data_IF_496887174171
#
_entry.id   IF_496887174171
#
_cell.length_a   1.000
_cell.length_b   1.000
_cell.length_c   1.000
_cell.angle_alpha   90.00
_cell.angle_beta   90.00
_cell.angle_gamma   90.00
#
_symmetry.space_group_name_H-M   'P 1'
#
loop_
_entity.id
_entity.type
_entity.pdbx_description
1 polymer ?
#
# COMPACT_ATOMS: atom_id res chain seq x y z
N UNK A 1 21.11 32.87 -23.05
CA UNK A 1 21.40 31.24 -21.74
C UNK A 1 19.55 31.49 -21.36
N UNK A 2 19.84 29.99 -21.82
CA UNK A 2 18.12 29.61 -22.23
C UNK A 2 17.80 28.15 -21.12
N UNK A 3 16.78 28.62 -19.73
CA UNK A 3 16.70 27.49 -18.90
C UNK A 3 15.58 26.97 -19.57
N UNK A 4 16.33 25.63 -19.83
CA UNK A 4 14.55 24.67 -20.13
C UNK A 4 14.32 24.14 -18.95
N UNK A 5 12.90 24.21 -18.84
CA UNK A 5 12.09 23.41 -18.00
C UNK A 5 11.51 22.29 -18.18
N UNK A 6 12.01 20.96 -17.83
CA UNK A 6 11.72 19.88 -17.82
C UNK A 6 10.44 19.84 -17.55
N UNK A 7 9.40 19.50 -18.16
CA UNK A 7 7.91 19.19 -17.31
C UNK A 7 8.08 17.86 -17.95
N UNK A 8 8.28 17.03 -16.47
CA UNK A 8 8.42 15.38 -16.83
C UNK A 8 6.30 15.33 -16.73
N UNK A 9 6.28 15.08 -17.78
CA UNK A 9 4.92 14.53 -18.09
C UNK A 9 4.77 12.99 -17.63
N UNK A 10 3.74 13.04 -16.91
CA UNK A 10 3.36 11.95 -16.05
C UNK A 10 3.31 10.28 -17.60
N UNK A 11 4.19 9.16 -16.92
CA UNK A 11 3.83 8.17 -17.77
C UNK A 11 3.07 7.08 -16.92
N UNK A 12 2.08 7.02 -16.63
CA UNK A 12 1.14 6.00 -15.74
C UNK A 12 0.79 4.51 -16.74
N UNK A 13 1.39 4.50 -18.31
CA UNK A 13 1.07 3.36 -18.63
C UNK A 13 1.16 2.26 -18.47
N UNK A 14 2.57 2.07 -18.28
CA UNK A 14 3.21 0.21 -17.83
C UNK A 14 2.63 -0.27 -16.74
N UNK A 15 1.66 0.14 -15.82
CA UNK A 15 0.92 -0.77 -14.78
C UNK A 15 -0.54 -1.66 -15.72
N UNK A 16 -0.84 -0.65 -16.82
CA UNK A 16 -2.00 -0.86 -17.16
C UNK A 16 -2.00 -2.49 -18.27
N UNK A 17 -1.07 -3.15 -18.88
CA UNK A 17 -0.77 -3.88 -19.68
C UNK A 17 -0.58 -5.19 -19.16
N UNK A 18 -0.09 -4.95 -18.30
CA UNK A 18 -0.46 -6.56 -17.45
C UNK A 18 -1.72 -7.00 -17.07
N UNK A 19 -2.41 -5.91 -16.13
CA UNK A 19 -3.72 -5.97 -15.60
C UNK A 19 -4.26 -6.17 -16.40
N UNK A 20 -4.69 -5.42 -18.24
CA UNK A 20 -5.50 -5.82 -19.44
C UNK A 20 -5.65 -7.64 -19.62
N UNK A 21 -4.51 -8.19 -19.55
CA UNK A 21 -4.66 -9.05 -19.73
C UNK A 21 -5.31 -10.30 -18.77
N UNK A 22 -5.20 -10.15 -17.58
CA UNK A 22 -5.90 -10.55 -16.72
C UNK A 22 -6.99 -10.16 -16.99
N UNK A 23 -7.76 -8.53 -16.61
CA UNK A 23 -9.12 -8.25 -16.90
C UNK A 23 -10.01 -8.87 -17.86
N UNK A 24 -9.33 -9.26 -18.46
CA UNK A 24 -10.17 -9.67 -19.98
C UNK A 24 -10.56 -11.14 -19.77
N UNK A 25 -10.14 -12.28 -18.51
CA UNK A 25 -10.46 -13.26 -18.53
C UNK A 25 -11.20 -13.89 -16.86
N UNK A 26 -11.58 -12.84 -15.95
CA UNK A 26 -12.66 -12.73 -15.44
C UNK A 26 -13.80 -11.67 -15.84
N UNK A 27 -14.75 -12.44 -15.70
CA UNK A 27 -16.61 -11.56 -16.00
C UNK A 27 -16.09 -10.85 -14.98
N UNK A 28 -16.82 -9.60 -15.08
CA UNK A 28 -17.11 -8.31 -14.41
C UNK A 28 -18.86 -8.77 -13.57
N UNK A 29 -18.20 -9.70 -12.42
CA UNK A 29 -19.18 -9.77 -11.25
C UNK A 29 -18.92 -8.40 -10.57
N UNK A 30 -20.32 -7.81 -10.62
CA UNK A 30 -21.04 -6.33 -9.90
C UNK A 30 -20.77 -6.45 -8.04
N UNK A 31 -19.61 -5.55 -8.10
CA UNK A 31 -18.73 -6.27 -6.33
C UNK A 31 -19.92 -5.68 -5.46
N UNK A 32 -19.92 -7.09 -4.15
CA UNK A 32 -20.69 -6.82 -3.34
C UNK A 32 -19.88 -5.82 -2.49
N UNK A 33 -20.78 -5.53 -2.34
CA UNK A 33 -20.75 -3.73 -1.27
C UNK A 33 -19.80 -3.99 -0.94
N UNK A 34 -18.77 -2.82 -0.38
CA UNK A 34 -17.88 -2.59 0.60
C UNK A 34 -18.74 -2.00 1.77
N UNK A 35 -18.37 -3.11 2.90
CA UNK A 35 -19.11 -2.99 3.97
C UNK A 35 -19.01 -1.43 4.78
N UNK A 36 -20.17 -1.41 5.31
CA UNK A 36 -20.43 0.56 5.13
C UNK A 36 -19.25 0.56 6.45
N UNK A 37 -18.76 -0.33 7.40
CA UNK A 37 -17.62 -0.31 8.20
C UNK A 37 -16.79 0.36 7.26
N UNK A 38 -16.52 -0.25 6.32
CA UNK A 38 -14.88 0.54 5.50
C UNK A 38 -15.16 1.93 5.18
N UNK A 39 -16.00 2.07 4.51
CA UNK A 39 -17.00 3.66 4.14
C UNK A 39 -16.84 4.70 5.64
N UNK A 40 -17.58 4.40 6.43
CA UNK A 40 -17.86 5.22 7.95
C UNK A 40 -15.87 5.26 8.09
N UNK A 41 -15.06 4.34 8.06
CA UNK A 41 -14.01 4.85 8.73
C UNK A 41 -12.61 5.41 7.57
N UNK A 42 -13.21 5.11 6.83
CA UNK A 42 -12.04 6.06 5.63
C UNK A 42 -12.84 7.58 5.26
N UNK A 43 -14.38 7.85 5.83
CA UNK A 43 -15.00 9.46 5.76
C UNK A 43 -13.93 9.55 6.81
N UNK A 44 -13.71 9.20 7.77
CA UNK A 44 -13.36 9.94 9.16
C UNK A 44 -12.12 10.27 8.88
N UNK A 45 -11.19 9.07 7.66
CA UNK A 45 -9.69 9.55 8.07
C UNK A 45 -9.82 10.66 6.92
N UNK A 46 -10.66 10.50 6.02
CA UNK A 46 -10.50 12.34 4.84
C UNK A 46 -10.80 13.31 5.26
N UNK A 47 -12.08 13.25 6.24
CA UNK A 47 -12.85 14.52 6.87
C UNK A 47 -11.56 14.99 8.14
N UNK A 48 -10.46 14.60 8.17
CA UNK A 48 -9.52 14.88 9.30
C UNK A 48 -8.26 15.85 8.85
N UNK A 49 -7.74 17.08 9.84
CA UNK A 49 -7.18 17.73 9.65
C UNK A 49 -5.99 17.42 10.40
N UNK A 50 -4.83 17.13 10.08
CA UNK A 50 -3.86 17.39 10.89
C UNK A 50 -3.34 18.65 11.16
N UNK A 51 -2.47 19.31 12.24
CA UNK A 51 -2.17 20.29 12.94
C UNK A 51 -0.55 20.54 12.04
N UNK A 52 -0.04 21.68 12.25
CA UNK A 52 0.99 21.92 11.68
C UNK A 52 2.09 20.84 12.51
N UNK A 53 2.31 20.49 14.04
CA UNK A 53 2.84 20.01 14.96
C UNK A 53 2.73 18.65 14.66
N UNK A 54 1.36 18.20 14.37
CA UNK A 54 0.78 16.22 13.54
C UNK A 54 2.34 16.14 12.60
N UNK A 55 2.20 17.16 11.72
CA UNK A 55 2.77 16.88 10.29
C UNK A 55 4.43 17.11 10.74
N UNK A 56 4.63 17.55 11.07
CA UNK A 56 6.18 17.82 11.76
C UNK A 56 6.48 16.18 12.84
N UNK A 57 5.57 15.58 13.37
CA UNK A 57 5.73 14.91 14.47
C UNK A 57 6.02 13.41 13.50
N UNK A 58 4.85 13.42 12.08
CA UNK A 58 5.01 12.68 11.11
C UNK A 58 6.35 12.73 10.24
N UNK A 59 6.64 13.50 9.97
CA UNK A 59 7.90 14.10 9.38
C UNK A 59 9.20 13.69 9.78
N UNK A 60 9.19 12.98 11.35
CA UNK A 60 10.29 12.73 12.34
C UNK A 60 10.74 14.25 12.83
N UNK A 61 10.21 15.33 12.76
CA UNK A 61 10.56 16.73 13.34
C UNK A 61 12.15 17.23 12.38
N UNK A 62 12.35 15.95 11.38
CA UNK A 62 13.57 16.88 10.41
C UNK A 62 12.95 17.67 9.64
N UNK A 63 11.80 17.50 9.28
CA UNK A 63 11.35 18.66 8.52
C UNK A 63 10.48 19.37 9.14
N UNK A 64 10.25 20.82 8.97
CA UNK A 64 9.31 21.98 9.18
C UNK A 64 8.40 22.28 8.34
N UNK A 65 6.98 22.56 8.88
CA UNK A 65 6.10 23.58 8.39
C UNK A 65 5.84 22.98 6.75
N UNK A 66 5.87 23.88 5.65
CA UNK A 66 5.39 23.16 4.56
C UNK A 66 6.58 21.79 3.72
N UNK A 67 7.54 22.10 4.17
CA UNK A 67 8.62 20.55 4.05
C UNK A 67 7.92 18.89 4.37
N UNK A 68 7.42 19.51 5.76
CA UNK A 68 7.20 18.41 6.29
C UNK A 68 5.30 17.79 5.73
N UNK A 69 4.88 18.68 5.43
CA UNK A 69 3.59 18.39 4.51
C UNK A 69 3.71 17.74 2.98
N UNK A 70 4.96 18.38 2.65
CA UNK A 70 5.56 18.14 0.94
C UNK A 70 5.47 16.34 1.68
N UNK A 71 7.03 16.49 2.22
CA UNK A 71 7.12 14.87 3.00
C UNK A 71 5.80 13.84 3.36
N UNK A 72 5.57 14.42 3.81
CA UNK A 72 4.25 13.59 4.12
C UNK A 72 3.02 12.95 3.08
N UNK A 73 3.05 13.51 1.85
CA UNK A 73 2.32 12.96 0.79
C UNK A 73 2.98 11.89 0.45
N UNK A 74 4.18 11.68 0.41
CA UNK A 74 4.86 10.03 -0.05
C UNK A 74 5.11 9.45 1.23
N UNK A 75 5.36 10.06 2.23
CA UNK A 75 5.36 9.04 3.78
C UNK A 75 4.14 8.28 4.46
N UNK A 76 2.71 8.90 3.74
CA UNK A 76 1.13 8.73 4.55
C UNK A 76 1.34 7.05 3.62
N UNK A 77 1.43 7.46 2.09
CA UNK A 77 1.29 6.35 0.98
C UNK A 77 1.64 5.43 1.33
N UNK A 78 2.97 5.32 1.65
CA UNK A 78 4.31 4.41 1.96
C UNK A 78 3.93 3.54 3.12
N UNK A 79 3.73 4.36 4.15
CA UNK A 79 3.21 3.73 5.39
C UNK A 79 1.91 3.03 5.59
N UNK A 80 0.88 3.47 5.44
CA UNK A 80 -0.56 2.82 4.87
C UNK A 80 -0.47 2.05 4.06
N UNK A 81 0.22 1.81 2.94
CA UNK A 81 0.69 0.25 2.22
C UNK A 81 1.63 -0.60 3.23
N UNK A 82 2.26 -0.20 3.91
CA UNK A 82 3.20 -0.98 4.88
C UNK A 82 2.44 -1.66 5.68
N UNK A 83 1.15 -0.88 6.52
CA UNK A 83 0.33 -1.22 7.32
C UNK A 83 -0.75 -2.39 6.75
N UNK A 84 -1.18 -2.50 5.71
CA UNK A 84 -1.52 -3.23 4.62
C UNK A 84 -1.44 -4.53 4.09
N UNK A 85 -0.04 -4.05 4.21
CA UNK A 85 1.01 -5.49 3.64
C UNK A 85 1.04 -6.49 4.75
N UNK A 86 1.04 -5.86 6.09
CA UNK A 86 1.09 -6.23 7.35
C UNK A 86 -0.24 -6.87 7.79
N UNK A 87 -1.11 -6.71 7.57
CA UNK A 87 -2.49 -7.00 7.79
C UNK A 87 -2.84 -8.59 6.62
N UNK A 88 -2.04 -8.52 5.17
CA UNK A 88 -2.19 -8.82 3.92
C UNK A 88 -1.65 -10.05 4.85
N UNK A 89 -0.33 -10.34 5.26
CA UNK A 89 0.60 -11.50 5.44
C UNK A 89 -0.47 -12.16 6.45
N UNK A 90 -0.63 -11.59 7.48
CA UNK A 90 -1.59 -12.18 8.76
C UNK A 90 -2.82 -12.86 8.15
N UNK A 91 -3.55 -11.94 7.43
CA UNK A 91 -4.14 -13.19 6.66
C UNK A 91 -4.17 -14.06 6.29
N UNK A 92 -3.61 -14.33 5.19
CA UNK A 92 -2.57 -15.38 4.56
C UNK A 92 -1.81 -16.62 5.69
N UNK A 93 -1.60 -16.03 7.08
CA UNK A 93 -0.57 -16.80 7.93
C UNK A 93 0.66 -16.65 7.69
N UNK A 94 1.10 -15.96 7.50
CA UNK A 94 2.09 -15.53 6.77
C UNK A 94 2.95 -15.19 7.54
N UNK A 95 4.58 -15.16 7.61
CA UNK A 95 5.36 -14.24 8.57
C UNK A 95 5.44 -12.79 8.42
N UNK A 96 5.03 -12.11 9.70
CA UNK A 96 5.48 -10.51 9.51
C UNK A 96 6.68 -9.79 8.27
N UNK A 97 6.80 -9.21 7.60
CA UNK A 97 7.51 -8.68 6.71
C UNK A 97 8.49 -7.85 7.47
N UNK A 98 10.07 -7.51 7.62
CA UNK A 98 11.07 -6.85 7.78
C UNK A 98 10.59 -5.68 7.41
N UNK A 99 11.22 -4.91 7.96
CA UNK A 99 11.07 -3.26 7.81
C UNK A 99 11.31 -2.79 6.21
N UNK A 100 10.51 -1.93 6.47
CA UNK A 100 10.37 -0.95 5.00
C UNK A 100 12.02 -1.00 4.25
N UNK A 101 12.15 -1.51 3.30
CA UNK A 101 13.57 -1.86 2.95
C UNK A 101 13.43 -1.30 1.48
N UNK A 102 14.36 -1.26 0.56
CA UNK A 102 14.42 -1.31 -1.14
C UNK A 102 14.51 -2.96 -1.29
N UNK A 103 13.89 -2.87 -3.02
CA UNK A 103 13.69 -3.84 -3.13
C UNK A 103 13.89 -3.76 -4.79
N UNK A 104 14.35 -5.10 -5.75
CA UNK A 104 14.20 -5.51 -7.22
C UNK A 104 12.85 -6.48 -7.06
N UNK A 105 12.00 -6.06 -8.50
CA UNK A 105 11.38 -7.39 -8.71
C UNK A 105 12.18 -8.42 -9.06
N UNK A 106 11.06 -9.42 -8.83
CA UNK A 106 11.57 -11.11 -9.06
C UNK A 106 11.44 -10.94 -10.85
N UNK A 107 12.30 -12.05 -11.49
CA UNK A 107 12.64 -12.46 -12.36
C UNK A 107 11.37 -13.41 -12.59
N UNK A 108 10.63 -13.88 -13.89
CA UNK A 108 9.53 -14.46 -14.41
C UNK A 108 9.96 -16.20 -13.48
N UNK A 109 11.50 -16.37 -14.02
CA UNK A 109 11.59 -17.71 -13.80
C UNK A 109 11.92 -17.91 -11.93
N UNK A 110 12.57 -16.72 -11.39
CA UNK A 110 12.24 -17.48 -10.12
C UNK A 110 10.78 -17.48 -9.41
N UNK A 111 9.68 -16.54 -9.79
CA UNK A 111 8.60 -17.02 -9.76
C UNK A 111 8.20 -17.78 -9.77
N UNK A 112 8.43 -18.90 -10.96
CA UNK A 112 8.48 -19.78 -11.67
C UNK A 112 8.46 -21.09 -10.63
N UNK A 113 9.49 -20.98 -10.34
CA UNK A 113 10.75 -21.39 -9.19
C UNK A 113 10.19 -21.84 -7.90
N UNK A 114 9.60 -20.97 -7.47
CA UNK A 114 8.90 -20.81 -5.89
C UNK A 114 8.76 -22.08 -5.77
N UNK A 115 9.12 -22.69 -4.67
CA UNK A 115 9.11 -24.24 -3.51
C UNK A 115 7.55 -24.16 -3.01
N UNK A 116 7.19 -23.08 -2.54
CA UNK A 116 6.33 -22.76 -1.38
C UNK A 116 5.35 -21.76 -2.11
N UNK A 117 3.86 -21.80 -1.43
CA UNK A 117 2.29 -21.12 -1.62
C UNK A 117 3.73 -19.49 -0.95
N UNK A 118 3.96 -19.38 0.10
CA UNK A 118 4.69 -18.33 0.83
C UNK A 118 5.66 -17.80 0.26
N UNK A 119 6.94 -18.96 -0.65
CA UNK A 119 7.62 -18.04 -1.19
C UNK A 119 7.46 -17.36 -2.43
N UNK A 120 6.51 -17.92 -2.96
CA UNK A 120 5.62 -17.18 -3.89
C UNK A 120 5.15 -15.75 -3.67
N UNK A 121 4.53 -15.74 -2.80
CA UNK A 121 3.81 -14.62 -1.98
C UNK A 121 4.89 -13.84 -1.70
N UNK A 122 6.43 -13.82 -1.56
CA UNK A 122 7.48 -13.10 -0.71
C UNK A 122 8.30 -12.72 -2.39
N UNK A 123 7.58 -13.39 -3.66
CA UNK A 123 8.26 -12.76 -4.54
C UNK A 123 7.56 -11.75 -5.16
N UNK A 124 6.10 -12.01 -5.20
CA UNK A 124 5.05 -11.25 -5.79
C UNK A 124 4.71 -10.20 -4.32
N UNK A 125 5.39 -10.22 -3.82
CA UNK A 125 4.58 -8.90 -2.58
C UNK A 125 4.73 -7.90 -3.08
N UNK A 126 3.77 -6.87 -3.24
CA UNK A 126 3.37 -5.81 -3.67
C UNK A 126 4.82 -4.65 -3.58
N UNK A 127 5.60 -4.35 -4.62
CA UNK A 127 7.05 -3.02 -4.26
C UNK A 127 6.05 -2.25 -4.66
N UNK A 128 6.95 -1.03 -4.13
CA UNK A 128 6.42 0.31 -4.05
C UNK A 128 7.51 1.21 -5.18
N UNK A 129 7.09 1.81 -5.62
CA UNK A 129 7.98 2.92 -6.70
C UNK A 129 9.20 3.26 -5.91
N UNK A 130 9.01 3.75 -4.39
CA UNK A 130 9.89 4.58 -3.67
C UNK A 130 10.96 3.52 -3.28
N UNK A 131 10.52 1.97 -3.13
CA UNK A 131 11.80 1.06 -2.83
C UNK A 131 12.29 0.64 -4.09
N UNK A 132 11.66 1.11 -5.11
CA UNK A 132 12.96 0.93 -6.65
C UNK A 132 13.94 1.84 -6.40
N UNK A 133 13.63 3.10 -6.16
CA UNK A 133 13.84 4.30 -6.29
C UNK A 133 15.14 4.66 -5.47
N UNK A 134 16.53 5.36 -5.61
CA UNK A 134 17.75 5.82 -4.57
C UNK A 134 17.15 7.03 -4.15
N UNK A 135 15.88 8.16 -4.45
CA UNK A 135 15.74 9.13 -4.31
C UNK A 135 15.34 9.02 -2.72
N UNK A 136 14.68 8.53 -3.06
CA UNK A 136 13.65 8.46 -1.20
C UNK A 136 14.35 7.91 0.35
N UNK A 137 15.83 8.15 0.26
CA UNK A 137 16.77 7.51 1.18
C UNK A 137 16.03 8.04 2.69
N UNK A 138 14.97 8.90 3.09
CA UNK A 138 14.86 9.13 4.75
C UNK A 138 13.95 8.28 4.67
N UNK A 139 13.04 7.55 4.05
CA UNK A 139 11.56 6.72 3.94
C UNK A 139 12.22 5.57 5.27
N UNK A 140 13.05 4.72 4.95
CA UNK A 140 13.51 3.65 5.98
C UNK A 140 13.55 4.36 7.49
N UNK A 141 14.09 5.31 7.58
CA UNK A 141 14.01 6.22 8.99
C UNK A 141 12.33 6.72 9.79
N UNK A 142 11.57 6.73 8.52
CA UNK A 142 10.41 8.04 8.82
C UNK A 142 9.10 6.87 9.14
N UNK A 143 9.01 5.61 8.28
CA UNK A 143 8.09 4.41 8.34
C UNK A 143 7.91 4.20 9.52
N UNK A 144 8.55 3.34 10.30
CA UNK A 144 7.84 3.18 11.80
C UNK A 144 7.66 4.08 12.71
N UNK A 145 8.24 5.57 12.13
CA UNK A 145 7.32 6.49 13.38
C UNK A 145 6.31 6.96 12.73
N UNK A 146 5.61 6.82 11.28
CA UNK A 146 4.42 7.03 10.78
C UNK A 146 3.51 5.95 11.34
N UNK A 147 4.16 4.79 10.98
CA UNK A 147 3.20 3.54 11.38
C UNK A 147 2.78 4.20 13.19
N UNK A 148 3.59 4.36 13.60
CA UNK A 148 3.26 4.33 15.10
C UNK A 148 2.22 5.75 15.54
N UNK A 149 2.65 6.63 14.35
CA UNK A 149 1.66 7.57 14.63
C UNK A 149 0.17 7.38 13.74
N UNK A 150 -0.27 7.07 12.68
CA UNK A 150 -1.30 6.01 12.28
C UNK A 150 -1.72 5.19 13.17
N UNK A 151 -1.19 4.62 13.57
CA UNK A 151 -1.81 3.64 14.79
C UNK A 151 -2.15 4.50 16.16
N UNK A 152 -2.35 5.54 16.28
CA UNK A 152 -2.23 5.97 17.33
C UNK A 152 -3.25 6.94 17.31
N UNK A 153 -3.22 7.57 15.96
CA UNK A 153 -4.14 8.88 14.96
C UNK A 153 -5.24 8.30 14.11
N UNK A 154 -5.48 7.35 13.85
CA UNK A 154 -5.95 6.96 12.96
C UNK A 154 -5.83 5.06 13.00
N UNK A 155 -6.63 4.91 13.87
CA UNK A 155 -6.44 3.14 14.24
C UNK A 155 -7.45 2.62 13.42
N UNK A 156 -8.57 3.25 12.43
CA UNK A 156 -9.28 2.77 11.46
C UNK A 156 -8.53 2.21 10.25
N UNK A 157 -7.44 2.69 10.11
CA UNK A 157 -6.51 2.16 9.00
C UNK A 157 -6.48 0.54 8.78
N UNK A 158 -6.16 0.39 10.05
CA UNK A 158 -5.51 -1.21 10.15
C UNK A 158 -6.96 -2.05 10.16
N UNK A 159 -7.72 -1.68 11.04
CA UNK A 159 -9.65 -2.31 10.98
C UNK A 159 -9.75 -2.25 9.27
N UNK A 160 -9.50 -1.56 8.81
CA UNK A 160 -9.88 -1.35 7.29
C UNK A 160 -9.42 -2.52 6.61
N UNK A 161 -8.27 -2.40 6.80
CA UNK A 161 -7.13 -3.62 5.96
C UNK A 161 -7.68 -5.15 6.23
N UNK A 162 -7.72 -5.37 8.04
CA UNK A 162 -7.67 -6.64 8.52
C UNK A 162 -8.92 -6.62 8.03
N UNK A 163 -9.86 -6.32 8.16
CA UNK A 163 -11.27 -6.84 7.94
C UNK A 163 -11.66 -7.09 6.82
N UNK A 164 -11.39 -6.39 5.65
CA UNK A 164 -11.43 -6.39 4.15
C UNK A 164 -10.49 -7.68 3.69
N UNK A 165 -9.47 -7.91 4.42
CA UNK A 165 -8.78 -8.68 3.68
C UNK A 165 -9.28 -10.50 4.52
N UNK A 166 -9.28 -10.31 5.33
CA UNK A 166 -10.07 -11.39 6.49
C UNK A 166 -11.29 -11.92 5.95
N UNK A 167 -12.43 -11.16 5.41
CA UNK A 167 -13.23 -11.14 4.65
C UNK A 167 -13.29 -11.92 2.79
N UNK A 168 -12.23 -11.26 2.59
CA UNK A 168 -11.86 -11.70 1.19
C UNK A 168 -10.70 -13.23 1.08
N UNK A 169 -10.57 -13.72 2.00
CA UNK A 169 -9.29 -14.80 2.78
C UNK A 169 -10.62 -15.79 2.63
N UNK A 170 -11.46 -15.58 3.64
CA UNK A 170 -12.43 -16.23 4.36
C UNK A 170 -13.45 -17.06 2.78
N UNK A 171 -13.48 -15.76 1.64
CA UNK A 171 -13.87 -16.27 0.08
C UNK A 171 -13.69 -17.21 -0.59
N UNK A 172 -12.51 -17.91 0.16
CA UNK A 172 -11.33 -18.75 -0.68
C UNK A 172 -11.35 -20.07 0.04
N UNK A 173 -12.53 -20.10 1.02
CA UNK A 173 -12.53 -21.51 1.34
C UNK A 173 -11.57 -22.31 2.24
N UNK A 174 -10.85 -20.86 3.01
CA UNK A 174 -9.46 -20.98 3.67
C UNK A 174 -8.57 -21.95 3.67
N UNK A 175 -8.01 -22.07 2.03
CA UNK A 175 -6.92 -23.03 1.23
C UNK A 175 -6.10 -22.08 0.68
N UNK A 176 -5.08 -21.70 0.52
CA UNK A 176 -3.90 -20.90 0.01
C UNK A 176 -3.52 -21.61 -1.17
N UNK A 177 -3.08 -21.54 -2.65
CA UNK A 177 -2.60 -22.10 -3.55
C UNK A 177 -2.00 -20.58 -3.77
N UNK A 178 -1.25 -20.45 -5.39
CA UNK A 178 -0.42 -19.70 -5.88
C UNK A 178 -1.50 -18.70 -6.37
N UNK A 179 -2.67 -19.34 -6.73
CA UNK A 179 -3.64 -18.32 -7.52
C UNK A 179 -4.54 -17.55 -6.31
N UNK A 180 -4.75 -18.43 -5.21
CA UNK A 180 -5.24 -17.17 -4.40
C UNK A 180 -4.55 -16.53 -3.91
N UNK A 181 -3.10 -16.14 -3.52
CA UNK A 181 -2.15 -15.41 -3.09
C UNK A 181 -2.36 -14.43 -4.37
N UNK A 182 -2.58 -14.50 -6.07
CA UNK A 182 -2.47 -14.19 -6.49
C UNK A 182 -3.93 -12.47 -6.62
N UNK A 183 -5.37 -13.69 -5.97
CA UNK A 183 -6.34 -13.09 -5.92
C UNK A 183 -6.34 -11.84 -4.74
N UNK A 184 -5.70 -12.51 -3.82
CA UNK A 184 -5.55 -11.47 -1.96
C UNK A 184 -4.66 -10.55 -2.42
N UNK A 185 -3.56 -10.51 -3.75
CA UNK A 185 -2.55 -9.53 -3.69
C UNK A 185 -3.82 -8.37 -4.39
N UNK A 186 -4.45 -8.79 -5.80
CA UNK A 186 -5.65 -7.62 -6.37
C UNK A 186 -6.33 -7.78 -5.42
N UNK A 187 -6.97 -8.18 -4.26
CA UNK A 187 -7.69 -7.69 -3.62
C UNK A 187 -7.00 -6.34 -2.52
N UNK A 188 -5.86 -6.60 -2.20
CA UNK A 188 -4.89 -5.93 -1.52
C UNK A 188 -5.10 -4.42 -1.93
N UNK A 189 -4.97 -4.82 -3.29
CA UNK A 189 -4.01 -3.35 -4.16
C UNK A 189 -5.80 -2.31 -4.52
N UNK A 190 -7.22 -3.25 -4.26
CA UNK A 190 -7.91 -2.54 -4.77
C UNK A 190 -8.20 -1.45 -3.44
N UNK A 191 -7.83 -2.24 -1.92
CA UNK A 191 -8.42 -1.50 -0.79
C UNK A 191 -6.97 -1.07 -0.02
N UNK A 192 -5.55 -0.92 -0.80
CA UNK A 192 -4.89 0.09 -0.51
C UNK A 192 -5.20 1.24 -1.20
N UNK A 193 -5.74 1.32 -2.64
CA UNK A 193 -6.09 2.56 -3.31
C UNK A 193 -6.85 3.53 -2.70
N UNK A 194 -8.02 2.83 -2.12
CA UNK A 194 -8.98 3.62 -1.20
C UNK A 194 -8.38 4.35 0.17
N UNK A 195 -7.76 3.35 0.72
CA UNK A 195 -7.13 4.30 2.00
C UNK A 195 -6.17 5.32 1.64
N UNK A 196 -5.10 4.59 0.48
CA UNK A 196 -4.41 5.83 0.25
C UNK A 196 -5.15 7.27 -0.52
N UNK A 197 -6.10 7.05 -0.88
CA UNK A 197 -7.19 8.04 -1.07
C UNK A 197 -7.41 8.81 0.17
N UNK A 198 -7.90 8.12 1.00
CA UNK A 198 -8.23 8.98 2.25
C UNK A 198 -6.85 9.90 3.34
N UNK A 199 -5.88 8.74 3.21
CA UNK A 199 -4.92 8.93 3.91
C UNK A 199 -3.97 10.20 2.90
N UNK A 200 -4.25 10.22 1.57
CA UNK A 200 -3.67 11.64 0.89
C UNK A 200 -4.45 13.13 1.44
N UNK A 201 -5.60 13.13 1.69
CA UNK A 201 -6.50 14.09 1.91
C UNK A 201 -5.57 14.48 3.58
N UNK A 202 -4.98 14.24 4.07
CA UNK A 202 -4.26 14.43 5.78
C UNK A 202 -3.24 15.44 4.87
N UNK A 203 -2.87 15.72 3.62
CA UNK A 203 -1.67 16.32 3.29
C UNK A 203 -1.82 18.03 2.06
#
# INVERSE_FOLDING_TARGET
MSTTLFLCLFSTTYFYTEISAFVHSLETTPIPSTSPFINIELDKISNAFLTTEEHERLAGKVFKHRMAEFINRIVLNETQTIIGLSELRSALGFAPSEVWKKRQPPSEEEVDAAPTVEAYYMLKEPISKHQRSNQDEFLPELIPLAVTFLDERFPGIRKVYRRYLEEKFRSLGGKIDKKGVDYMIYEFARIQTRVGHATFLLT
#
